data_IF_811896424751
#
_entry.id   IF_811896424751
#
_cell.length_a   1.000
_cell.length_b   1.000
_cell.length_c   1.000
_cell.angle_alpha   90.00
_cell.angle_beta   90.00
_cell.angle_gamma   90.00
#
_symmetry.space_group_name_H-M   'P 1'
#
loop_
_entity.id
_entity.type
_entity.pdbx_description
1 polymer ?
#
# COMPACT_ATOMS: atom_id res chain seq x y z
N UNK A 1 -25.60 -16.69 2.63
CA UNK A 1 -26.51 -17.29 1.70
C UNK A 1 -28.12 -17.36 2.23
N UNK A 2 -28.95 -16.64 1.67
CA UNK A 2 -30.45 -17.02 2.00
C UNK A 2 -31.05 -18.20 1.94
N UNK A 3 -32.08 -18.78 2.60
CA UNK A 3 -32.83 -20.12 2.26
C UNK A 3 -33.00 -20.36 1.01
N UNK A 4 -32.95 -19.88 -0.18
CA UNK A 4 -32.85 -19.64 -1.39
C UNK A 4 -31.38 -20.35 -2.30
N UNK A 5 -30.62 -20.60 -1.16
CA UNK A 5 -29.28 -20.64 -1.80
C UNK A 5 -28.53 -19.31 -2.50
N UNK A 6 -29.20 -18.11 -2.50
CA UNK A 6 -28.22 -17.03 -3.21
C UNK A 6 -27.74 -16.26 -2.15
N UNK A 7 -26.41 -15.83 -2.62
CA UNK A 7 -25.65 -15.36 -1.86
C UNK A 7 -26.38 -13.36 -1.44
N UNK A 8 -26.32 -13.31 -0.12
CA UNK A 8 -26.98 -11.94 0.27
C UNK A 8 -26.69 -11.06 -0.11
N UNK A 9 -26.93 -9.76 -0.15
CA UNK A 9 -26.38 -8.43 -0.20
C UNK A 9 -25.36 -8.04 0.94
N UNK A 10 -24.43 -7.55 0.37
CA UNK A 10 -23.62 -6.80 1.75
C UNK A 10 -23.81 -5.32 1.37
N UNK A 11 -24.35 -4.45 2.80
CA UNK A 11 -24.98 -3.56 2.77
C UNK A 11 -24.03 -1.97 3.13
N UNK A 12 -23.88 -1.05 2.20
CA UNK A 12 -22.77 -0.20 3.09
C UNK A 12 -23.05 0.29 4.09
N UNK A 13 -22.22 1.05 5.34
CA UNK A 13 -22.59 1.45 6.19
C UNK A 13 -24.15 2.29 6.42
N UNK A 14 -24.60 2.11 7.57
CA UNK A 14 -26.26 2.82 7.72
C UNK A 14 -27.25 2.17 6.70
N UNK A 15 -27.27 1.14 5.58
CA UNK A 15 -27.82 0.34 4.72
C UNK A 15 -28.72 -1.03 5.15
N UNK A 16 -29.74 -1.29 5.30
CA UNK A 16 -30.07 -2.50 5.30
C UNK A 16 -30.83 -3.06 4.20
N UNK A 17 -31.96 -4.30 4.66
CA UNK A 17 -32.75 -5.17 3.77
C UNK A 17 -32.34 -5.90 2.47
N UNK A 18 -32.89 -6.89 2.26
CA UNK A 18 -32.43 -7.90 1.18
C UNK A 18 -31.87 -7.24 -0.25
N UNK A 19 -32.01 -5.81 -0.24
CA UNK A 19 -31.50 -5.50 -1.88
C UNK A 19 -30.67 -4.01 -0.91
N UNK A 20 -30.31 -3.62 0.55
CA UNK A 20 -29.60 -2.44 0.95
C UNK A 20 -30.46 -1.47 0.59
N UNK A 21 -31.48 -1.27 0.10
CA UNK A 21 -32.30 -0.19 0.06
C UNK A 21 -32.75 0.81 1.21
N UNK A 22 -32.81 -0.38 2.45
CA UNK A 22 -33.73 0.52 3.76
C UNK A 22 -32.53 1.46 4.38
N UNK A 23 -33.04 2.39 4.71
CA UNK A 23 -31.78 3.37 5.94
C UNK A 23 -32.18 3.02 6.78
N UNK A 24 -31.21 2.75 8.09
CA UNK A 24 -31.11 2.76 9.53
C UNK A 24 -31.03 4.16 10.14
N UNK A 25 -32.66 4.20 10.70
CA UNK A 25 -32.54 5.10 11.79
C UNK A 25 -31.79 5.56 12.59
N UNK A 26 -31.36 6.88 12.88
CA UNK A 26 -30.45 7.31 13.72
C UNK A 26 -28.77 6.85 13.79
N UNK A 27 -28.51 6.22 12.44
CA UNK A 27 -27.17 5.64 12.33
C UNK A 27 -25.82 6.54 12.12
N UNK A 28 -24.98 6.15 12.98
CA UNK A 28 -23.78 7.37 13.31
C UNK A 28 -22.86 6.99 11.99
N UNK A 29 -22.55 7.92 11.17
CA UNK A 29 -21.61 8.06 9.82
C UNK A 29 -19.90 6.89 10.47
N UNK A 30 -19.44 6.00 10.07
CA UNK A 30 -18.33 5.50 10.96
C UNK A 30 -17.12 5.79 8.91
N UNK A 31 -16.34 6.95 9.43
CA UNK A 31 -15.38 7.11 8.73
C UNK A 31 -13.48 6.79 9.00
N UNK A 32 -13.92 5.69 10.21
CA UNK A 32 -12.42 5.63 10.84
C UNK A 32 -11.68 4.74 10.22
N UNK A 33 -12.16 3.69 8.60
CA UNK A 33 -10.93 3.22 8.43
C UNK A 33 -10.68 4.12 7.27
N UNK A 34 -9.68 4.01 6.63
CA UNK A 34 -8.97 4.64 5.45
C UNK A 34 -9.44 3.70 3.94
N UNK A 35 -10.33 2.57 4.01
CA UNK A 35 -10.76 1.92 2.65
C UNK A 35 -10.92 3.03 1.67
N UNK A 36 -10.65 2.38 0.76
CA UNK A 36 -10.79 3.14 -0.43
C UNK A 36 -12.00 2.91 -1.67
N UNK A 37 -12.94 2.35 -0.76
CA UNK A 37 -14.36 1.87 -1.31
C UNK A 37 -14.93 2.87 -2.62
N UNK A 38 -14.29 4.33 -2.54
CA UNK A 38 -14.44 5.01 -3.91
C UNK A 38 -14.03 5.12 -4.88
N UNK A 39 -13.14 3.63 -5.12
CA UNK A 39 -12.75 3.35 -6.31
C UNK A 39 -13.29 2.04 -6.95
N UNK A 40 -14.38 1.61 -5.98
CA UNK A 40 -15.13 0.83 -6.85
C UNK A 40 -16.23 1.08 -7.73
N UNK A 41 -16.71 2.16 -8.26
CA UNK A 41 -17.58 2.72 -9.33
C UNK A 41 -16.62 2.20 -10.50
N UNK A 42 -15.13 2.81 -10.59
CA UNK A 42 -14.25 2.57 -11.50
C UNK A 42 -13.85 1.38 -11.75
N UNK A 43 -13.81 -0.26 -11.14
CA UNK A 43 -14.02 -1.04 -11.46
C UNK A 43 -14.60 -1.84 -11.69
N UNK A 44 -16.10 -1.46 -11.44
CA UNK A 44 -17.31 -1.96 -11.89
C UNK A 44 -17.61 -1.77 -13.45
N UNK A 45 -17.38 -0.05 -14.15
CA UNK A 45 -17.25 0.57 -14.84
C UNK A 45 -16.09 -0.56 -16.12
N UNK A 46 -15.01 -0.87 -15.28
CA UNK A 46 -14.02 -1.78 -16.31
C UNK A 46 -13.88 -3.05 -15.90
N UNK A 47 -15.18 -3.72 -15.65
CA UNK A 47 -15.24 -5.01 -15.27
C UNK A 47 -14.68 -5.97 -16.45
N UNK A 48 -14.95 -5.74 -17.43
CA UNK A 48 -14.54 -6.57 -18.80
C UNK A 48 -12.58 -6.95 -18.87
N UNK A 49 -11.94 -5.31 -18.73
CA UNK A 49 -11.09 -5.51 -18.22
C UNK A 49 -10.26 -5.68 -16.95
N UNK A 50 -10.56 -5.68 -16.18
CA UNK A 50 -10.26 -6.18 -14.58
C UNK A 50 -11.12 -8.01 -14.56
N UNK A 51 -11.85 -8.60 -15.20
CA UNK A 51 -11.89 -9.31 -14.74
C UNK A 51 -11.15 -10.70 -15.28
N UNK A 52 -10.99 -11.76 -14.34
CA UNK A 52 -10.06 -12.98 -14.61
C UNK A 52 -10.68 -13.80 -14.25
N UNK A 53 -10.28 -14.98 -14.85
CA UNK A 53 -10.77 -16.20 -14.58
C UNK A 53 -9.48 -17.23 -14.04
N UNK A 54 -9.84 -17.73 -12.60
CA UNK A 54 -8.72 -18.52 -11.98
C UNK A 54 -9.20 -20.25 -12.65
N UNK A 55 -8.61 -20.68 -13.15
CA UNK A 55 -8.99 -22.64 -13.04
C UNK A 55 -8.49 -22.90 -11.75
N UNK A 56 -8.81 -23.95 -11.51
CA UNK A 56 -8.59 -24.49 -10.00
C UNK A 56 -7.11 -25.34 -10.02
N UNK A 57 -6.80 -25.77 -11.18
CA UNK A 57 -5.29 -26.14 -10.50
C UNK A 57 -4.29 -24.99 -11.44
N UNK A 58 -4.48 -23.30 -11.15
CA UNK A 58 -3.73 -22.59 -11.35
C UNK A 58 -2.98 -22.50 -10.08
N UNK A 59 -1.74 -22.15 -10.09
CA UNK A 59 -0.80 -22.13 -9.53
C UNK A 59 -0.61 -23.02 -8.26
N UNK A 60 -0.18 -24.05 -8.36
CA UNK A 60 -0.85 -25.26 -7.01
C UNK A 60 1.02 -25.44 -6.17
N UNK A 61 1.57 -24.78 -6.98
CA UNK A 61 3.05 -25.02 -6.55
C UNK A 61 3.44 -23.65 -5.73
N UNK A 62 4.14 -23.98 -4.48
CA UNK A 62 4.65 -22.82 -4.09
C UNK A 62 5.74 -22.04 -4.54
N UNK A 63 6.63 -22.33 -5.48
CA UNK A 63 7.04 -21.64 -6.60
C UNK A 63 7.03 -21.65 -7.75
N UNK A 64 7.03 -20.46 -8.67
CA UNK A 64 7.31 -20.04 -10.08
C UNK A 64 8.34 -21.01 -10.61
N UNK A 65 7.55 -21.56 -11.77
CA UNK A 65 8.61 -22.09 -12.67
C UNK A 65 9.11 -21.23 -13.73
N UNK A 66 10.19 -20.74 -12.93
CA UNK A 66 10.94 -19.87 -13.99
C UNK A 66 12.66 -20.13 -13.40
N UNK A 67 13.86 -19.68 -14.03
CA UNK A 67 15.12 -20.40 -13.84
C UNK A 67 15.52 -20.64 -12.66
N UNK A 68 14.83 -19.32 -11.47
CA UNK A 68 15.24 -19.09 -9.81
C UNK A 68 14.54 -19.69 -9.00
N UNK A 69 13.22 -20.37 -9.25
CA UNK A 69 12.32 -20.61 -8.27
C UNK A 69 11.22 -19.78 -7.55
N UNK A 70 11.30 -18.49 -8.00
CA UNK A 70 11.05 -17.10 -7.64
C UNK A 70 9.28 -17.98 -6.61
N UNK A 71 9.24 -16.85 -5.92
CA UNK A 71 7.63 -16.76 -4.97
C UNK A 71 7.02 -15.45 -5.64
N UNK A 72 7.72 -14.51 -6.99
CA UNK A 72 7.20 -13.05 -7.05
C UNK A 72 7.32 -13.35 -8.62
N UNK A 73 6.02 -13.20 -9.29
CA UNK A 73 5.37 -13.08 -10.60
C UNK A 73 6.13 -11.95 -11.34
N UNK A 74 6.85 -12.82 -12.40
CA UNK A 74 7.59 -11.53 -12.97
C UNK A 74 7.14 -10.91 -13.96
N UNK A 75 5.55 -11.38 -14.58
CA UNK A 75 4.71 -10.81 -15.30
C UNK A 75 4.67 -9.63 -14.66
N UNK A 76 4.10 -9.54 -13.33
CA UNK A 76 3.63 -9.10 -11.98
C UNK A 76 4.86 -7.50 -11.99
N UNK A 77 5.51 -8.26 -11.76
CA UNK A 77 7.01 -7.35 -11.69
C UNK A 77 7.17 -6.77 -12.70
N UNK A 78 6.56 -7.03 -14.05
CA UNK A 78 7.15 -6.09 -14.74
C UNK A 78 6.16 -5.07 -15.22
N UNK A 79 4.66 -5.59 -14.68
CA UNK A 79 3.82 -4.39 -14.86
C UNK A 79 4.03 -3.17 -13.76
N UNK A 80 4.22 -3.84 -12.53
CA UNK A 80 4.58 -3.22 -11.35
C UNK A 80 5.66 -1.58 -11.98
N UNK A 81 6.77 -2.20 -12.34
CA UNK A 81 7.64 -1.46 -13.51
C UNK A 81 7.24 -0.68 -14.86
N UNK A 82 6.53 -0.80 -15.19
CA UNK A 82 5.87 -0.38 -16.36
C UNK A 82 4.56 1.00 -16.11
N UNK A 83 4.10 0.72 -14.86
CA UNK A 83 3.08 1.72 -14.09
C UNK A 83 4.16 2.42 -13.66
N UNK A 84 5.10 2.45 -12.50
CA UNK A 84 5.93 2.87 -11.99
C UNK A 84 7.11 3.55 -13.17
N UNK A 85 7.40 3.33 -14.41
CA UNK A 85 8.21 3.85 -15.05
C UNK A 85 7.94 5.58 -15.78
N UNK A 86 6.85 5.90 -15.34
CA UNK A 86 6.37 7.30 -15.69
C UNK A 86 6.44 8.06 -14.30
N UNK A 87 6.61 7.75 -13.34
CA UNK A 87 7.07 8.66 -12.06
C UNK A 87 8.20 8.11 -11.34
N UNK A 88 9.06 6.90 -11.29
CA UNK A 88 9.85 6.00 -10.89
C UNK A 88 11.17 5.37 -11.53
N UNK A 89 12.27 5.30 -10.99
CA UNK A 89 13.43 5.00 -11.59
C UNK A 89 14.33 3.48 -11.02
N UNK A 90 13.90 3.04 -10.10
CA UNK A 90 14.46 1.71 -9.67
C UNK A 90 14.05 1.49 -8.39
N UNK A 91 14.54 -0.02 -7.89
CA UNK A 91 13.35 -1.15 -6.99
C UNK A 91 14.16 -2.07 -6.47
N UNK A 92 14.42 -1.91 -5.25
CA UNK A 92 15.08 -3.19 -4.48
C UNK A 92 14.46 -4.15 -3.61
N UNK A 93 14.99 -5.67 -3.60
CA UNK A 93 14.50 -6.34 -2.82
C UNK A 93 14.22 -6.68 -1.46
N UNK A 94 13.04 -7.55 -1.12
CA UNK A 94 12.18 -7.80 0.51
C UNK A 94 13.52 -8.30 1.11
N UNK A 95 13.74 -7.51 2.58
CA UNK A 95 14.22 -7.29 3.45
C UNK A 95 13.67 -8.62 4.63
N UNK A 96 14.71 -9.89 5.09
CA UNK A 96 14.48 -10.05 6.45
C UNK A 96 15.49 -10.24 6.86
N UNK A 97 15.44 -9.82 8.62
CA UNK A 97 16.94 -9.75 9.05
C UNK A 97 15.74 -9.41 10.59
N UNK A 98 16.41 -10.49 11.72
CA UNK A 98 16.07 -10.26 13.01
C UNK A 98 17.31 -9.33 13.86
N UNK A 99 16.95 -8.45 14.44
CA UNK A 99 17.89 -7.59 15.36
C UNK A 99 17.84 -5.88 15.53
N UNK A 100 16.27 -5.70 15.09
CA UNK A 100 16.00 -4.27 15.55
C UNK A 100 15.60 -3.97 16.54
N UNK A 101 15.27 -2.57 17.34
CA UNK A 101 14.67 -1.66 18.21
C UNK A 101 13.79 -0.64 17.98
N UNK A 102 12.80 -0.07 18.80
CA UNK A 102 11.47 0.85 18.49
C UNK A 102 12.51 1.83 19.39
N UNK A 103 12.79 2.79 18.45
CA UNK A 103 13.37 4.24 19.21
C UNK A 103 13.00 5.54 19.30
N UNK A 104 11.26 5.23 18.80
CA UNK A 104 10.07 6.53 19.06
C UNK A 104 10.65 7.44 18.16
N UNK A 105 9.77 8.83 18.05
CA UNK A 105 9.73 9.87 17.31
C UNK A 105 11.07 10.14 16.46
N UNK A 106 11.20 10.00 15.27
CA UNK A 106 12.86 10.60 14.44
C UNK A 106 13.23 11.99 15.26
N UNK A 107 12.42 12.92 15.24
CA UNK A 107 12.92 14.30 15.64
C UNK A 107 13.64 14.20 16.42
N UNK A 108 13.05 13.31 18.26
CA UNK A 108 13.58 12.98 19.27
C UNK A 108 15.58 13.19 18.66
N UNK A 109 15.75 12.33 17.94
CA UNK A 109 17.02 11.93 17.24
C UNK A 109 18.10 12.44 16.70
N UNK A 110 17.37 13.64 15.56
CA UNK A 110 18.54 14.43 15.31
C UNK A 110 19.51 15.27 16.01
N UNK A 111 19.36 15.68 17.00
CA UNK A 111 20.87 16.08 17.46
C UNK A 111 21.88 14.88 18.13
N UNK A 112 21.06 13.34 18.36
CA UNK A 112 22.16 12.05 19.02
C UNK A 112 22.94 11.15 17.71
N UNK A 113 22.05 11.22 16.28
CA UNK A 113 23.14 10.54 15.85
C UNK A 113 23.96 11.49 15.20
N UNK A 114 24.41 12.35 15.45
CA UNK A 114 25.65 13.12 15.24
C UNK A 114 26.93 12.79 15.83
N UNK A 115 26.40 12.05 17.83
CA UNK A 115 27.03 11.90 18.31
C UNK A 115 27.00 10.14 18.72
N UNK A 116 26.36 9.36 17.88
CA UNK A 116 26.41 8.22 18.39
C UNK A 116 26.88 6.90 17.08
N UNK A 117 28.51 7.46 16.75
CA UNK A 117 28.95 7.13 15.61
C UNK A 117 28.69 5.06 15.07
N UNK A 118 28.02 4.16 16.40
CA UNK A 118 27.97 3.03 16.39
C UNK A 118 26.65 2.66 15.96
N UNK A 119 25.91 3.81 16.43
CA UNK A 119 24.05 3.52 15.73
C UNK A 119 23.90 3.80 14.57
N UNK A 120 23.11 2.63 14.53
CA UNK A 120 22.52 2.61 12.97
C UNK A 120 21.39 2.71 12.81
N UNK A 121 20.20 3.64 12.68
CA UNK A 121 19.05 4.18 12.92
C UNK A 121 18.20 3.67 11.18
N UNK A 122 16.83 2.85 11.49
CA UNK A 122 16.36 2.94 10.20
C UNK A 122 15.08 4.06 10.17
N UNK A 123 15.24 5.13 9.77
CA UNK A 123 13.55 5.80 9.76
C UNK A 123 12.74 5.87 8.16
N UNK A 124 11.65 5.55 8.47
CA UNK A 124 10.64 5.12 8.06
C UNK A 124 9.66 6.67 7.94
N UNK A 125 9.72 7.18 6.62
CA UNK A 125 9.16 7.95 6.29
C UNK A 125 7.66 8.20 5.31
N UNK A 126 6.94 8.48 5.90
CA UNK A 126 5.41 8.44 5.40
C UNK A 126 4.55 9.84 4.06
N UNK A 127 4.83 9.51 2.98
CA UNK A 127 4.89 10.83 2.12
C UNK A 127 4.14 10.98 0.90
N UNK A 128 2.57 11.25 0.91
CA UNK A 128 2.12 11.96 1.85
C UNK A 128 1.90 11.06 2.93
N UNK A 129 2.16 11.97 4.26
CA UNK A 129 1.94 11.36 5.79
C UNK A 129 0.78 11.07 5.85
N UNK A 130 0.36 9.98 6.89
CA UNK A 130 -0.82 9.72 7.49
C UNK A 130 -0.83 10.06 8.89
N UNK A 131 -1.29 11.32 9.76
CA UNK A 131 -2.42 11.87 8.91
C UNK A 131 -2.85 12.95 8.31
N UNK A 132 -1.72 14.08 8.24
CA UNK A 132 -2.04 15.15 8.31
C UNK A 132 -1.93 15.55 6.40
N UNK A 133 -1.50 14.34 5.35
CA UNK A 133 -1.27 14.09 3.88
C UNK A 133 -0.76 15.24 3.31
N UNK A 134 0.59 15.48 4.53
CA UNK A 134 1.64 16.78 3.83
C UNK A 134 2.69 15.79 3.43
N UNK A 135 3.15 16.15 2.44
CA UNK A 135 4.72 15.28 1.98
C UNK A 135 5.97 15.54 2.97
N UNK A 136 6.75 14.65 3.00
CA UNK A 136 7.56 14.76 4.14
C UNK A 136 8.73 13.98 3.47
N UNK A 137 9.89 14.59 4.26
CA UNK A 137 11.34 13.98 3.83
C UNK A 137 11.50 13.22 5.20
N UNK A 138 13.07 12.93 5.06
CA UNK A 138 13.69 12.77 6.04
C UNK A 138 13.89 13.12 6.96
N UNK A 139 14.09 13.26 8.34
CA UNK A 139 14.58 14.67 9.09
C UNK A 139 16.25 14.00 9.53
N UNK A 140 16.69 12.72 9.35
CA UNK A 140 18.10 12.11 10.38
C UNK A 140 18.95 11.80 9.35
N UNK A 141 20.14 12.89 9.38
CA UNK A 141 21.10 12.84 8.95
C UNK A 141 22.09 11.73 9.46
N UNK A 142 23.11 11.63 8.50
CA UNK A 142 24.70 10.53 8.80
C UNK A 142 24.66 9.42 7.94
N UNK A 143 25.81 8.74 7.68
CA UNK A 143 26.16 7.12 7.06
C UNK A 143 25.73 6.14 7.57
N UNK A 144 25.15 6.34 8.91
CA UNK A 144 24.41 5.36 9.73
C UNK A 144 23.00 5.50 9.70
N UNK A 145 22.54 6.39 8.95
CA UNK A 145 20.89 6.39 9.04
C UNK A 145 20.55 6.03 7.70
N UNK A 146 19.50 5.06 7.94
CA UNK A 146 19.21 4.41 6.32
C UNK A 146 17.21 4.80 5.97
N UNK A 147 16.92 4.96 4.74
CA UNK A 147 15.40 5.52 5.06
C UNK A 147 14.82 4.48 4.47
N UNK A 148 13.67 4.40 4.92
CA UNK A 148 12.24 3.53 3.74
C UNK A 148 11.26 4.58 3.52
N UNK A 149 10.94 4.78 2.57
CA UNK A 149 9.70 5.68 2.19
C UNK A 149 8.74 5.13 1.91
N UNK A 150 7.35 5.30 2.50
CA UNK A 150 6.06 4.80 2.47
C UNK A 150 5.35 5.56 1.75
N UNK A 151 5.34 4.72 0.34
CA UNK A 151 4.72 6.01 -0.84
C UNK A 151 3.33 5.33 -0.90
N UNK A 152 2.67 4.54 -0.05
CA UNK A 152 1.06 4.40 -0.05
C UNK A 152 0.41 5.11 -0.57
N UNK A 153 -0.15 6.35 -0.66
CA UNK A 153 -0.61 8.00 -0.71
C UNK A 153 0.28 8.24 -2.03
N UNK A 154 1.59 8.18 -2.42
CA UNK A 154 1.77 8.57 -3.88
C UNK A 154 1.96 8.64 -4.95
N UNK A 155 0.31 9.13 -5.07
CA UNK A 155 -0.93 8.91 -6.11
C UNK A 155 -1.47 9.87 -6.45
N UNK A 156 -1.71 10.19 -7.96
CA UNK A 156 -2.22 11.60 -8.18
C UNK A 156 -3.91 12.00 -7.92
N UNK A 157 -4.65 10.91 -7.25
CA UNK A 157 -5.73 11.04 -6.85
C UNK A 157 -5.60 11.49 -5.25
N UNK A 158 -4.24 11.63 -4.54
CA UNK A 158 -4.03 12.13 -3.21
C UNK A 158 -3.25 13.23 -3.11
N UNK A 159 -1.95 13.37 -4.10
CA UNK A 159 -1.43 13.84 -4.38
C UNK A 159 -1.17 14.70 -5.70
N UNK A 160 -0.02 15.33 -6.05
CA UNK A 160 0.25 16.24 -6.98
C UNK A 160 2.00 16.16 -7.10
N UNK A 161 2.24 15.00 -8.09
CA UNK A 161 3.58 14.49 -8.42
C UNK A 161 4.18 15.58 -9.03
N UNK A 162 4.79 16.47 -7.65
CA UNK A 162 5.86 17.24 -8.10
C UNK A 162 7.52 16.93 -8.58
N UNK A 163 7.55 15.68 -8.25
CA UNK A 163 8.66 14.42 -8.71
C UNK A 163 8.86 13.94 -8.65
N UNK A 164 9.91 12.91 -9.66
CA UNK A 164 10.55 11.34 -9.53
C UNK A 164 10.52 11.12 -8.26
N UNK A 165 10.07 10.13 -7.53
CA UNK A 165 10.69 9.73 -6.14
C UNK A 165 11.82 8.64 -6.62
N UNK A 166 13.03 8.65 -5.69
CA UNK A 166 14.47 7.97 -6.07
C UNK A 166 14.79 7.62 -5.08
N UNK A 167 14.32 7.10 -4.42
CA UNK A 167 14.82 6.81 -2.75
C UNK A 167 15.02 5.40 -2.98
N UNK A 168 16.00 4.87 -1.85
CA UNK A 168 16.60 4.13 -1.62
C UNK A 168 15.76 2.48 -1.43
N UNK A 169 14.91 2.61 -0.40
CA UNK A 169 13.60 1.41 -0.43
C UNK A 169 12.23 2.42 -0.43
N UNK A 170 11.70 2.23 -1.39
CA UNK A 170 9.66 2.68 -1.46
C UNK A 170 8.97 1.29 -1.34
N UNK A 171 8.21 1.62 -0.50
CA UNK A 171 7.03 1.20 -0.01
C UNK A 171 5.58 1.53 -1.18
N UNK A 172 5.04 0.62 -1.76
CA UNK A 172 3.55 1.39 -2.54
C UNK A 172 2.87 -0.39 -2.40
N UNK A 173 1.46 0.30 -2.29
CA UNK A 173 0.19 -0.95 -2.09
C UNK A 173 -0.95 -0.62 -3.21
N UNK A 174 -1.18 -1.41 -3.49
CA UNK A 174 -2.88 -1.97 -4.00
C UNK A 174 -3.90 -1.32 -3.09
N UNK A 175 -4.06 -1.34 -2.07
CA UNK A 175 -4.67 -0.79 -0.79
C UNK A 175 -4.96 0.60 -0.66
N UNK A 176 -4.75 1.64 -1.30
CA UNK A 176 -4.26 2.73 -1.91
C UNK A 176 -4.33 3.26 -3.68
N UNK A 177 -4.36 2.44 -4.10
CA UNK A 177 -4.01 2.48 -5.92
C UNK A 177 -5.21 2.10 -6.56
N UNK A 178 -5.86 1.19 -6.32
CA UNK A 178 -6.70 0.68 -6.72
C UNK A 178 -7.74 0.00 -5.82
#
# INVERSE_FOLDING_TARGET
MNEKGTPICECNACFTGPDCSQMVADCVADVASGDPLFLEPFWIANSEAGATVVPAWYRMSYLMNDAGNSVVSPALEKQIRAIHALAYRRQTEIFDSADNSWKGDAKAWIKRTKSLNSTTFIEFVTSPNNPDALLKEAVLEGENVKTIYDYAYYWPHFTAISHQAEEDIMLFTLSKLT
#
